data_IF_597652235710
#
_entry.id   IF_597652235710
#
_cell.length_a   1.000
_cell.length_b   1.000
_cell.length_c   1.000
_cell.angle_alpha   90.00
_cell.angle_beta   90.00
_cell.angle_gamma   90.00
#
_symmetry.space_group_name_H-M   'P 1'
#
loop_
_entity.id
_entity.type
_entity.pdbx_description
1 polymer ?
#
# COMPACT_ATOMS: atom_id res chain seq x y z
N UNK A 1 -1.31 -11.07 3.40
CA UNK A 1 -1.45 -10.03 2.98
C UNK A 1 -2.97 -9.66 2.53
N UNK A 2 -2.86 -8.66 3.50
CA UNK A 2 -4.51 -8.12 3.74
C UNK A 2 -4.55 -6.74 3.40
N UNK A 3 -5.33 -7.00 2.24
CA UNK A 3 -5.60 -5.77 0.95
C UNK A 3 -7.29 -5.03 1.10
N UNK A 4 -7.41 -4.05 0.59
CA UNK A 4 -8.52 -3.29 0.09
C UNK A 4 -8.11 -2.50 -1.27
N UNK A 5 -9.46 -2.91 -2.20
CA UNK A 5 -9.74 -2.09 -2.95
C UNK A 5 -10.95 -1.28 -3.17
N UNK A 6 -10.27 -0.03 -3.44
CA UNK A 6 -11.38 1.06 -4.17
C UNK A 6 -11.36 1.23 -5.51
N UNK A 7 -12.48 2.84 -5.79
CA UNK A 7 -12.46 2.94 -6.97
C UNK A 7 -11.31 3.51 -7.32
N UNK A 8 -9.92 4.12 -6.57
CA UNK A 8 -9.32 4.79 -6.91
C UNK A 8 -7.60 4.38 -6.23
N UNK A 9 -7.63 3.54 -5.79
CA UNK A 9 -6.36 3.07 -4.89
C UNK A 9 -6.45 1.14 -4.47
N UNK A 10 -5.86 0.98 -4.73
CA UNK A 10 -5.24 -0.66 -3.49
C UNK A 10 -4.40 -0.18 -2.53
N UNK A 11 -5.00 -0.55 -1.55
CA UNK A 11 -4.11 -0.48 0.33
C UNK A 11 -3.68 -1.67 0.81
N UNK A 12 -2.53 -2.11 0.89
CA UNK A 12 -1.79 -3.09 1.20
C UNK A 12 -1.82 -2.67 3.08
N UNK A 13 -2.09 -3.57 3.91
CA UNK A 13 -2.06 -3.65 5.13
C UNK A 13 -0.63 -4.42 5.15
N UNK A 14 0.73 -3.51 5.94
CA UNK A 14 1.78 -4.07 6.21
C UNK A 14 1.65 -3.84 7.48
N UNK A 15 1.34 -4.98 8.26
CA UNK A 15 1.85 -4.91 9.81
C UNK A 15 3.26 -5.94 10.39
N UNK A 16 3.86 -5.11 11.14
CA UNK A 16 5.10 -5.94 11.49
C UNK A 16 4.99 -5.31 13.12
N UNK A 17 5.42 -6.37 13.82
CA UNK A 17 5.49 -6.37 15.31
C UNK A 17 4.67 -4.84 15.76
N UNK A 18 4.80 -3.86 16.08
CA UNK A 18 4.69 -2.54 16.61
C UNK A 18 4.07 -1.68 15.49
N UNK A 19 4.86 -1.93 14.40
CA UNK A 19 4.39 -1.05 13.61
C UNK A 19 3.40 -1.28 12.07
N UNK A 20 2.47 -0.51 12.12
CA UNK A 20 1.20 -1.48 11.26
C UNK A 20 1.20 -0.05 9.98
N UNK A 21 1.71 -0.22 9.02
CA UNK A 21 1.43 0.94 8.07
C UNK A 21 0.77 -0.21 6.61
N UNK A 22 0.43 1.36 5.95
CA UNK A 22 -0.72 0.83 4.55
C UNK A 22 -0.23 1.69 3.51
N UNK A 23 0.66 0.18 2.65
CA UNK A 23 0.54 0.93 1.61
C UNK A 23 -0.27 1.45 0.45
N UNK A 24 -0.37 2.46 -0.09
CA UNK A 24 -1.04 3.34 -0.81
C UNK A 24 -0.76 2.81 -1.76
N UNK A 25 -1.93 2.43 -3.35
CA UNK A 25 -1.14 2.30 -4.40
C UNK A 25 -2.44 2.90 -5.46
N UNK A 26 -2.00 3.84 -6.37
CA UNK A 26 -3.35 4.35 -7.04
C UNK A 26 -3.73 3.43 -8.68
N UNK A 27 -4.80 3.26 -8.54
CA UNK A 27 -5.40 2.48 -9.56
C UNK A 27 -5.31 3.21 -10.80
N UNK A 28 -4.46 2.91 -11.80
CA UNK A 28 -4.48 3.01 -12.42
C UNK A 28 -4.93 2.34 -14.41
N UNK A 29 -5.23 3.02 -15.11
CA UNK A 29 -5.12 1.10 -16.50
C UNK A 29 -4.15 1.29 -17.14
N UNK A 30 -3.08 1.24 -16.44
CA UNK A 30 -1.79 1.07 -17.22
C UNK A 30 -1.25 0.28 -16.04
N UNK A 31 -0.36 -0.36 -15.97
CA UNK A 31 -0.03 -1.46 -14.72
C UNK A 31 1.52 -0.74 -14.26
N UNK A 32 1.55 -1.18 -13.33
CA UNK A 32 3.26 -0.93 -13.14
C UNK A 32 4.06 -1.93 -14.01
N UNK A 33 5.12 -1.47 -14.42
CA UNK A 33 6.06 -2.59 -15.16
C UNK A 33 7.23 -3.05 -14.38
N UNK A 34 7.37 -2.57 -13.01
CA UNK A 34 8.42 -3.19 -12.05
C UNK A 34 8.41 -2.34 -10.91
N UNK A 35 9.19 -3.00 -10.06
CA UNK A 35 9.35 -2.39 -9.01
C UNK A 35 9.78 -1.06 -8.19
N UNK A 36 9.95 -0.64 -9.20
CA UNK A 36 11.01 1.03 -9.24
C UNK A 36 9.62 1.81 -9.41
N UNK A 37 8.60 1.54 -10.15
CA UNK A 37 7.89 2.28 -11.04
C UNK A 37 6.37 2.22 -9.31
N UNK A 38 6.42 0.69 -8.86
CA UNK A 38 5.82 0.43 -8.08
C UNK A 38 5.93 1.11 -6.47
N UNK A 39 7.04 1.37 -5.99
CA UNK A 39 7.85 1.82 -4.64
C UNK A 39 7.72 3.90 -4.96
N UNK A 40 7.84 3.96 -6.36
CA UNK A 40 8.09 5.44 -6.26
C UNK A 40 6.47 5.94 -6.54
N UNK A 41 5.31 5.44 -6.86
CA UNK A 41 3.97 5.90 -7.04
C UNK A 41 3.11 5.87 -5.64
N UNK A 42 3.76 5.12 -4.67
CA UNK A 42 3.33 4.45 -3.55
C UNK A 42 3.83 5.58 -2.55
N UNK A 43 2.19 5.66 -1.26
CA UNK A 43 2.44 6.44 -0.25
C UNK A 43 2.29 5.33 0.60
N UNK A 44 3.02 5.79 2.13
CA UNK A 44 3.16 4.53 3.31
C UNK A 44 2.48 5.82 4.39
N UNK A 45 1.07 5.27 5.34
CA UNK A 45 0.71 5.90 6.30
C UNK A 45 0.56 4.73 7.57
N UNK A 46 1.15 5.74 8.59
CA UNK A 46 1.08 4.72 9.55
C UNK A 46 -0.28 4.64 10.41
N UNK A 47 -1.11 3.04 11.24
CA UNK A 47 -2.16 3.35 11.78
C UNK A 47 -2.05 2.70 13.04
N UNK A 48 -2.96 3.70 13.58
CA UNK A 48 -2.38 3.37 15.11
C UNK A 48 -3.32 1.84 16.31
N UNK A 49 -4.46 1.49 15.28
CA UNK A 49 -5.03 0.45 15.26
C UNK A 49 -5.34 -0.18 14.20
N UNK A 50 -5.49 -1.80 14.23
CA UNK A 50 -5.45 -2.43 12.82
C UNK A 50 -7.13 -2.52 12.44
N UNK A 51 -7.99 -2.27 13.21
CA UNK A 51 -9.32 -2.35 12.54
C UNK A 51 -9.73 -0.80 11.70
N UNK A 52 -8.59 0.07 12.34
CA UNK A 52 -9.22 1.17 11.37
C UNK A 52 -8.46 0.94 9.71
N UNK A 53 -7.90 0.38 9.30
CA UNK A 53 -7.36 -0.41 8.11
C UNK A 53 -8.68 -1.01 7.19
N UNK A 54 -9.88 -0.85 7.92
CA UNK A 54 -11.48 -1.54 7.19
C UNK A 54 -11.63 -0.03 6.83
N UNK A 55 -11.50 0.93 7.12
CA UNK A 55 -12.33 2.35 6.77
C UNK A 55 -11.00 3.16 6.41
N UNK A 56 -9.53 2.65 6.46
CA UNK A 56 -8.84 3.50 6.29
C UNK A 56 -9.04 4.67 4.57
N UNK A 57 -8.92 5.96 4.42
CA UNK A 57 -8.52 6.66 3.58
C UNK A 57 -7.35 7.76 3.85
N UNK A 58 -6.46 7.30 2.93
CA UNK A 58 -4.78 7.88 3.07
C UNK A 58 -5.26 9.85 3.01
N UNK A 59 -6.25 10.02 2.70
CA UNK A 59 -6.87 11.96 2.70
C UNK A 59 -7.09 12.40 3.86
N UNK A 60 -7.19 11.51 4.64
CA UNK A 60 -7.65 11.69 5.91
C UNK A 60 -6.51 11.22 6.64
N UNK A 61 -5.45 10.68 5.90
CA UNK A 61 -4.37 10.65 7.34
C UNK A 61 -3.09 11.82 6.91
N UNK A 62 -2.81 12.35 8.19
CA UNK A 62 -1.50 13.55 8.24
C UNK A 62 -0.17 12.78 8.72
N UNK A 63 -0.40 11.83 8.86
CA UNK A 63 0.90 11.19 9.62
C UNK A 63 1.83 9.95 8.41
N UNK A 64 2.76 10.70 7.74
CA UNK A 64 3.49 9.60 7.24
C UNK A 64 3.96 8.62 8.18
N UNK A 65 4.00 7.71 7.30
CA UNK A 65 4.81 6.31 7.84
C UNK A 65 6.35 6.70 8.74
N UNK A 66 6.81 6.02 9.94
CA UNK A 66 8.06 6.23 10.45
C UNK A 66 8.96 5.07 9.73
N UNK A 67 8.27 4.50 9.07
CA UNK A 67 8.80 3.35 8.60
C UNK A 67 9.61 3.67 7.28
N UNK A 68 10.76 4.29 6.96
CA UNK A 68 11.38 4.88 5.65
C UNK A 68 11.47 3.00 4.49
N UNK A 69 11.33 3.46 3.24
CA UNK A 69 10.86 2.20 1.99
C UNK A 69 12.04 1.68 2.04
N UNK A 70 12.41 0.49 3.35
CA UNK A 70 13.34 -0.63 3.00
C UNK A 70 12.30 -1.92 2.76
N UNK A 71 11.69 -1.79 1.74
CA UNK A 71 10.84 -3.32 1.38
C UNK A 71 11.39 -4.36 0.56
N UNK A 72 12.01 -5.34 0.68
CA UNK A 72 12.35 -6.45 -0.18
C UNK A 72 12.03 -6.71 -1.07
N UNK A 73 12.26 -7.01 -2.45
CA UNK A 73 11.87 -7.97 -3.55
C UNK A 73 10.79 -8.88 -3.69
N UNK A 74 11.04 -9.62 -2.41
CA UNK A 74 10.40 -10.79 -2.06
C UNK A 74 8.89 -10.37 -1.38
N UNK A 75 8.58 -9.08 -0.58
CA UNK A 75 7.71 -8.37 -0.35
C UNK A 75 6.57 -7.68 -1.20
N UNK A 76 7.65 -6.97 -2.36
CA UNK A 76 7.23 -6.21 -3.44
C UNK A 76 6.33 -7.14 -3.94
N UNK A 77 7.29 -7.86 -4.80
CA UNK A 77 7.11 -8.91 -5.62
C UNK A 77 4.93 -9.66 -5.87
N UNK A 78 4.89 -10.32 -4.60
CA UNK A 78 3.19 -10.24 -4.80
C UNK A 78 2.38 -8.84 -4.83
N UNK A 79 3.00 -7.49 -4.20
CA UNK A 79 2.35 -6.63 -4.38
C UNK A 79 1.94 -5.88 -5.70
N UNK A 80 3.15 -6.31 -6.63
CA UNK A 80 3.04 -5.92 -8.38
C UNK A 80 2.12 -6.48 -8.77
N UNK A 81 1.91 -7.66 -8.58
CA UNK A 81 1.06 -9.00 -9.25
C UNK A 81 -0.41 -8.47 -8.90
N UNK A 82 -0.54 -8.05 -7.50
CA UNK A 82 -1.78 -7.69 -6.99
C UNK A 82 -2.37 -6.41 -7.26
N UNK A 83 -1.31 -5.66 -7.29
CA UNK A 83 -1.68 -4.35 -7.96
C UNK A 83 -2.29 -4.01 -9.52
N UNK A 84 -1.70 -4.75 -10.63
CA UNK A 84 -1.73 -4.94 -11.74
C UNK A 84 -2.92 -5.85 -11.85
N UNK A 85 -3.37 -6.95 -11.19
CA UNK A 85 -4.61 -7.64 -11.09
C UNK A 85 -5.72 -6.75 -11.37
N UNK A 86 -5.38 -6.26 -10.31
CA UNK A 86 -6.69 -4.75 -9.42
C UNK A 86 -6.64 -3.55 -10.39
N UNK A 87 -5.90 -3.65 -11.16
CA UNK A 87 -6.37 -1.98 -12.21
C UNK A 87 -7.47 -1.58 -12.62
N UNK A 88 -7.88 -0.66 -13.14
CA UNK A 88 -8.94 -0.06 -13.55
C UNK A 88 -9.37 -0.24 -15.37
#
# INVERSE_FOLDING_TARGET
MNYRVTDTHVYVLDSHDTIQDVLCFPRSKQGYKNLVELVYDSETHEITNIDDFKVFDHSRVNVPSKGGFFYTEEFLNPILKLVNENKL
#
